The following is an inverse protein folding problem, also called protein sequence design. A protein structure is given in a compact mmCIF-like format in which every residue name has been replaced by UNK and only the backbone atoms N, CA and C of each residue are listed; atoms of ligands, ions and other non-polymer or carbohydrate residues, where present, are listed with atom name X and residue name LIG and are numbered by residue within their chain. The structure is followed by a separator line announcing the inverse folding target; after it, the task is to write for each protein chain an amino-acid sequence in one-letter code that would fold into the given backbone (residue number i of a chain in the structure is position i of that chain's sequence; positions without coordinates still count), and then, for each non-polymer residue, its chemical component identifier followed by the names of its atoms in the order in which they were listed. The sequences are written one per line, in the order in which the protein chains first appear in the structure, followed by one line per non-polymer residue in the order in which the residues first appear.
data_IF_876546153557
#
_entry.id   IF_876546153557
#
_cell.length_a   1.000
_cell.length_b   1.000
_cell.length_c   1.000
_cell.angle_alpha   90.00
_cell.angle_beta   90.00
_cell.angle_gamma   90.00
#
_symmetry.space_group_name_H-M   'P 1'
#
loop_
_entity.id
_entity.type
_entity.pdbx_description
1 polymer ?
#
# COMPACT_ATOMS: atom_id res chain seq x y z
N UNK A 1 42.01 69.75 -2.47
CA UNK A 1 43.02 69.12 -2.78
C UNK A 1 42.85 67.31 -2.83
N UNK A 2 42.58 66.88 -3.82
CA UNK A 2 42.22 65.55 -4.15
C UNK A 2 43.11 64.42 -3.37
N UNK A 3 43.09 63.84 -2.54
CA UNK A 3 43.89 62.39 -2.18
C UNK A 3 42.85 61.38 -2.54
N UNK A 4 43.30 60.60 -3.81
CA UNK A 4 43.00 59.53 -4.74
C UNK A 4 43.08 58.16 -3.60
N UNK A 5 42.64 57.34 -2.64
CA UNK A 5 42.84 56.33 -2.31
C UNK A 5 42.21 55.30 -3.50
N UNK A 6 43.23 54.66 -4.07
CA UNK A 6 42.82 53.48 -5.07
C UNK A 6 43.26 52.27 -4.23
N UNK A 7 42.22 51.55 -3.44
CA UNK A 7 42.51 50.72 -3.09
C UNK A 7 42.67 49.32 -3.49
N UNK A 8 43.49 48.93 -3.80
CA UNK A 8 43.73 47.35 -5.06
C UNK A 8 43.38 46.25 -3.70
N UNK A 9 42.34 45.64 -4.46
CA UNK A 9 41.52 44.48 -3.56
C UNK A 9 42.55 42.89 -4.32
N UNK A 10 43.32 42.87 -3.56
CA UNK A 10 43.79 41.45 -3.83
C UNK A 10 42.88 40.70 -3.33
N UNK A 11 42.50 40.05 -4.25
CA UNK A 11 41.45 38.74 -4.31
C UNK A 11 42.61 37.39 -4.35
N UNK A 12 42.83 36.98 -3.60
CA UNK A 12 43.23 35.82 -3.27
C UNK A 12 42.31 34.48 -3.88
N UNK A 13 42.52 34.36 -4.95
CA UNK A 13 41.61 33.18 -5.59
C UNK A 13 42.26 32.25 -5.09
N UNK A 14 42.18 31.04 -3.60
CA UNK A 14 42.75 30.03 -3.49
C UNK A 14 41.70 29.39 -4.38
N UNK A 15 43.11 29.03 -5.40
CA UNK A 15 42.59 27.84 -6.26
C UNK A 15 42.39 26.47 -4.93
N UNK A 16 41.46 26.14 -5.14
CA UNK A 16 40.82 24.42 -4.65
C UNK A 16 41.83 23.85 -5.46
N UNK A 17 42.87 23.16 -5.11
CA UNK A 17 43.41 21.79 -5.90
C UNK A 17 42.17 20.86 -6.07
N UNK A 18 41.96 20.86 -7.44
CA UNK A 18 41.03 19.15 -7.64
C UNK A 18 41.62 18.42 -7.70
N UNK A 19 41.63 17.58 -6.89
CA UNK A 19 42.01 16.26 -6.52
C UNK A 19 42.11 15.16 -7.66
N UNK A 20 43.23 15.04 -8.03
CA UNK A 20 43.70 13.77 -9.14
C UNK A 20 42.67 12.55 -9.00
N UNK A 21 42.45 11.89 -7.84
CA UNK A 21 42.21 11.14 -7.64
C UNK A 21 40.99 10.80 -6.34
N UNK A 22 39.57 11.31 -7.21
CA UNK A 22 38.62 11.51 -6.16
C UNK A 22 37.09 10.91 -7.10
N UNK A 23 36.97 9.67 -6.20
CA UNK A 23 35.50 9.09 -6.35
C UNK A 23 34.74 8.91 -5.32
N UNK A 24 32.91 9.24 -5.26
CA UNK A 24 32.21 9.38 -4.41
C UNK A 24 30.84 8.87 -4.77
N UNK A 25 30.13 8.49 -4.06
CA UNK A 25 28.28 8.21 -4.01
C UNK A 25 28.00 9.51 -4.12
N UNK A 26 27.73 9.53 -5.60
CA UNK A 26 26.57 10.38 -6.16
C UNK A 26 24.90 10.37 -5.53
N UNK A 27 24.29 9.43 -5.39
CA UNK A 27 23.30 9.00 -5.15
C UNK A 27 22.88 7.61 -4.95
N UNK A 28 21.97 7.42 -4.09
CA UNK A 28 21.24 6.05 -3.43
C UNK A 28 19.93 5.71 -4.06
N UNK A 29 19.57 5.35 -5.10
CA UNK A 29 18.60 4.47 -6.50
C UNK A 29 18.22 3.55 -5.27
N UNK A 30 18.03 2.78 -4.30
CA UNK A 30 17.58 1.96 -3.60
C UNK A 30 17.99 1.52 -2.22
N UNK A 31 17.34 1.25 -0.96
CA UNK A 31 15.90 1.52 -0.90
C UNK A 31 15.56 2.79 -1.35
N UNK A 32 14.80 3.35 -1.78
CA UNK A 32 13.98 4.48 -1.32
C UNK A 32 13.88 5.14 0.20
N UNK A 33 13.44 6.23 0.49
CA UNK A 33 13.37 6.34 2.00
C UNK A 33 12.34 6.31 2.71
N UNK A 34 11.26 4.93 1.71
CA UNK A 34 10.30 4.76 2.24
C UNK A 34 9.75 3.10 1.18
N UNK A 35 9.75 2.35 2.07
CA UNK A 35 9.60 0.76 1.29
C UNK A 35 8.16 0.52 1.09
N UNK A 36 7.52 -0.09 0.55
CA UNK A 36 6.34 -0.91 1.22
C UNK A 36 6.60 -1.87 0.39
N UNK A 37 7.31 -2.58 0.88
CA UNK A 37 7.89 -4.24 0.40
C UNK A 37 7.27 -5.07 0.99
N UNK A 38 6.56 -6.64 0.87
CA UNK A 38 6.95 -7.75 1.37
C UNK A 38 7.83 -8.56 0.71
N UNK A 39 8.88 -8.71 0.72
CA UNK A 39 9.72 -9.46 0.12
C UNK A 39 11.36 -8.65 0.62
N UNK A 40 12.33 -8.63 -0.55
CA UNK A 40 13.94 -8.42 -0.71
C UNK A 40 13.92 -7.26 -1.51
N UNK A 41 14.48 -6.19 -0.49
CA UNK A 41 15.27 -5.00 -1.43
C UNK A 41 16.61 -4.87 -1.80
N UNK A 42 16.56 -4.48 -3.40
CA UNK A 42 18.24 -4.87 -3.92
C UNK A 42 18.60 -3.14 -3.94
N UNK A 43 19.41 -3.28 -3.05
CA UNK A 43 20.36 -1.92 -2.66
C UNK A 43 21.10 -1.48 -4.07
N UNK A 44 21.26 -0.14 -4.66
CA UNK A 44 21.26 0.08 -5.34
C UNK A 44 21.80 1.82 -5.54
N UNK A 45 23.10 1.87 -5.84
CA UNK A 45 23.80 3.42 -5.99
C UNK A 45 24.39 3.92 -7.14
N UNK A 46 24.63 5.13 -7.67
CA UNK A 46 25.51 5.53 -8.88
C UNK A 46 26.93 6.13 -7.73
N UNK A 47 27.89 5.49 -8.29
CA UNK A 47 29.11 6.34 -8.07
C UNK A 47 29.75 7.56 -9.02
N UNK A 48 30.17 8.50 -8.87
CA UNK A 48 30.70 9.55 -9.76
C UNK A 48 32.30 9.87 -9.17
N UNK A 49 33.06 10.03 -10.19
CA UNK A 49 34.63 10.76 -10.46
C UNK A 49 34.54 12.00 -10.28
N UNK A 50 34.71 12.64 -9.40
CA UNK A 50 34.92 14.40 -9.18
C UNK A 50 36.27 14.38 -9.60
N UNK A 51 37.46 13.36 -9.53
CA UNK A 51 38.44 13.74 -10.08
C UNK A 51 39.20 14.31 -11.34
N UNK A 52 40.12 14.46 -11.94
CA UNK A 52 41.02 14.33 -12.85
C UNK A 52 41.79 13.13 -13.58
N UNK A 53 41.82 11.97 -12.70
CA UNK A 53 41.66 10.80 -13.63
C UNK A 53 41.03 9.82 -13.37
N UNK A 54 41.28 9.15 -14.60
CA UNK A 54 40.20 7.86 -15.35
C UNK A 54 40.19 6.98 -14.05
N UNK A 55 39.59 6.84 -13.39
CA UNK A 55 39.56 5.28 -12.56
C UNK A 55 38.82 4.08 -12.78
N UNK A 56 39.15 3.10 -12.29
CA UNK A 56 39.04 1.36 -12.64
C UNK A 56 39.11 0.97 -11.10
N UNK A 57 38.30 0.04 -10.82
CA UNK A 57 38.17 -1.41 -9.99
C UNK A 57 38.06 -0.67 -8.44
N UNK A 58 37.26 0.21 -8.57
CA UNK A 58 36.92 1.18 -6.98
C UNK A 58 35.98 -0.47 -6.20
N UNK A 59 36.15 -0.16 -4.90
CA UNK A 59 35.62 -1.10 -4.14
C UNK A 59 34.50 0.31 -4.00
N UNK A 60 32.81 -0.51 -3.77
CA UNK A 60 31.86 0.04 -3.61
C UNK A 60 31.55 -0.65 -2.28
N UNK A 61 30.93 -0.27 -0.92
CA UNK A 61 30.60 -0.64 -0.10
C UNK A 61 29.08 -0.33 -0.09
N UNK A 62 28.06 -1.26 0.24
CA UNK A 62 26.95 -1.28 1.19
C UNK A 62 26.83 -2.03 2.82
N UNK A 63 26.19 -1.05 3.19
CA UNK A 63 26.13 -1.33 4.83
C UNK A 63 24.49 -1.24 4.94
N UNK A 64 23.66 -1.56 5.56
CA UNK A 64 22.42 -1.64 6.39
C UNK A 64 22.42 -1.77 8.01
N UNK A 65 22.05 -0.77 8.91
CA UNK A 65 21.97 -0.96 10.27
C UNK A 65 20.67 -0.92 10.44
N UNK A 66 20.26 -1.73 11.70
CA UNK A 66 18.77 -1.62 12.46
C UNK A 66 19.25 -1.11 13.94
N UNK A 67 18.42 -0.43 14.29
CA UNK A 67 18.68 -0.09 15.65
C UNK A 67 20.20 0.06 15.93
N UNK A 68 20.99 -0.02 15.46
CA UNK A 68 22.11 0.55 15.86
C UNK A 68 23.13 -0.64 15.67
N UNK A 69 22.68 -1.81 15.06
CA UNK A 69 23.26 -2.85 14.53
C UNK A 69 23.64 -3.27 12.95
N UNK A 70 24.64 -4.09 12.74
CA UNK A 70 25.07 -4.18 11.01
C UNK A 70 24.28 -5.32 11.12
N UNK A 71 22.95 -5.54 9.95
CA UNK A 71 22.32 -6.66 9.42
C UNK A 71 22.39 -6.73 8.37
N UNK A 72 23.20 -5.96 7.44
CA UNK A 72 23.66 -6.17 5.83
C UNK A 72 24.87 -5.68 5.84
N UNK A 73 25.94 -6.59 5.32
CA UNK A 73 27.06 -5.76 4.45
C UNK A 73 27.28 -6.53 3.43
N UNK A 74 27.91 -5.99 2.21
CA UNK A 74 28.18 -6.09 1.21
C UNK A 74 29.26 -5.36 0.39
N UNK A 75 29.87 -5.93 -0.86
CA UNK A 75 30.74 -4.70 -1.62
C UNK A 75 30.69 -5.47 -2.66
N UNK A 76 31.01 -4.75 -3.75
CA UNK A 76 31.29 -4.93 -4.99
C UNK A 76 32.69 -3.50 -5.53
N UNK A 77 33.10 -4.66 -6.65
CA UNK A 77 34.35 -3.61 -7.35
C UNK A 77 33.81 -3.32 -8.60
N UNK A 78 33.82 -1.68 -8.65
CA UNK A 78 33.28 -0.78 -10.14
C UNK A 78 34.83 -1.21 -10.75
N UNK A 79 34.41 -2.30 -11.79
CA UNK A 79 35.70 -2.13 -13.15
C UNK A 79 36.00 -1.04 -13.69
N UNK A 80 35.42 -0.02 -13.72
CA UNK A 80 35.76 1.05 -14.46
C UNK A 80 35.87 1.12 -16.28
N UNK A 81 36.22 1.50 -17.10
CA UNK A 81 36.67 2.51 -16.29
C UNK A 81 35.63 4.02 -16.47
N UNK A 82 35.80 4.74 -15.59
CA UNK A 82 35.03 6.03 -14.71
C UNK A 82 35.56 7.13 -14.74
N UNK A 83 35.45 7.74 -16.30
CA UNK A 83 36.57 8.69 -16.63
C UNK A 83 35.59 10.21 -16.01
N UNK A 84 36.93 11.20 -15.46
CA UNK A 84 36.20 12.42 -14.72
C UNK A 84 35.33 13.15 -15.36
N UNK A 85 34.41 13.53 -13.90
CA UNK A 85 33.30 14.08 -14.38
C UNK A 85 31.97 12.97 -14.84
N UNK A 86 32.10 11.86 -14.91
CA UNK A 86 31.09 10.80 -15.30
C UNK A 86 30.55 10.19 -14.00
N UNK A 87 29.35 9.63 -14.08
CA UNK A 87 28.54 8.66 -13.27
C UNK A 87 28.82 7.34 -13.78
N UNK A 88 28.33 6.29 -12.67
CA UNK A 88 28.25 4.93 -13.22
C UNK A 88 27.25 4.51 -13.41
N UNK A 89 26.75 3.29 -14.28
CA UNK A 89 25.76 3.29 -14.43
C UNK A 89 25.39 2.31 -13.14
N UNK A 90 23.75 2.37 -12.58
CA UNK A 90 22.98 1.64 -11.75
C UNK A 90 24.10 0.61 -11.56
N UNK A 91 24.57 0.27 -10.14
CA UNK A 91 25.32 -0.76 -9.16
C UNK A 91 24.80 -1.35 -8.33
N UNK A 92 24.05 -2.32 -8.44
CA UNK A 92 23.19 -3.32 -7.83
C UNK A 92 23.91 -4.69 -7.10
N UNK A 93 23.55 -4.49 -5.58
CA UNK A 93 23.94 -5.07 -4.62
C UNK A 93 22.97 -6.46 -4.51
N UNK A 94 23.83 -7.60 -4.04
CA UNK A 94 22.72 -8.75 -3.43
C UNK A 94 21.87 -8.44 -2.92
N UNK A 95 20.15 -8.84 -2.66
CA UNK A 95 19.21 -8.59 -2.36
C UNK A 95 19.19 -8.70 -0.82
N UNK A 96 18.78 -7.57 0.18
CA UNK A 96 18.21 -7.44 1.43
C UNK A 96 17.37 -8.12 1.67
N UNK A 97 16.80 -9.27 2.78
CA UNK A 97 15.34 -9.27 3.58
C UNK A 97 15.76 -8.75 4.80
N UNK A 98 15.13 -7.81 4.75
CA UNK A 98 14.40 -7.20 6.49
C UNK A 98 13.76 -8.38 7.29
N UNK A 99 14.61 -8.18 8.16
CA UNK A 99 14.06 -9.13 9.47
C UNK A 99 13.22 -8.79 10.38
N UNK A 100 12.59 -7.28 9.99
CA UNK A 100 12.03 -6.60 10.98
C UNK A 100 10.95 -6.07 10.15
N UNK A 101 9.62 -6.02 10.63
CA UNK A 101 8.53 -5.06 10.01
C UNK A 101 8.14 -3.59 10.63
N UNK A 102 7.85 -2.57 9.98
CA UNK A 102 7.43 -1.45 11.02
C UNK A 102 8.81 -0.89 11.52
N UNK A 103 10.36 -0.71 11.13
CA UNK A 103 11.35 -0.41 11.67
C UNK A 103 11.90 0.67 10.73
N UNK A 104 12.76 1.55 10.98
CA UNK A 104 14.09 2.18 10.59
C UNK A 104 15.17 1.30 10.12
N UNK A 105 15.67 1.48 8.88
CA UNK A 105 17.00 0.97 8.70
C UNK A 105 18.16 2.12 8.14
N UNK A 106 19.26 1.87 8.68
CA UNK A 106 19.91 2.79 8.30
C UNK A 106 20.95 2.62 7.77
N UNK A 107 20.97 3.09 5.79
CA UNK A 107 21.73 2.71 4.73
C UNK A 107 22.81 3.12 4.61
N UNK A 108 23.98 2.80 4.70
CA UNK A 108 25.46 4.00 4.01
C UNK A 108 25.59 3.12 2.73
N UNK A 109 26.08 3.93 1.71
CA UNK A 109 27.46 3.33 1.48
C UNK A 109 28.50 4.00 1.25
N UNK A 110 29.40 3.76 0.46
CA UNK A 110 30.62 4.32 0.19
C UNK A 110 31.91 3.65 -1.01
N UNK A 111 32.29 4.30 -1.24
CA UNK A 111 33.43 3.97 -2.19
C UNK A 111 34.67 3.71 -1.12
N UNK A 112 35.51 2.49 -1.60
CA UNK A 112 36.78 2.69 -0.48
C UNK A 112 38.22 2.92 -1.58
N UNK A 113 38.28 3.37 -2.19
CA UNK A 113 39.04 3.13 -3.29
C UNK A 113 40.56 3.97 -2.73
N UNK A 114 41.99 2.70 -2.53
CA UNK A 114 42.99 3.15 -1.28
C UNK A 114 43.48 4.52 -2.06
N UNK A 115 43.76 4.98 -3.02
CA UNK A 115 43.91 6.05 -3.70
C UNK A 115 43.31 7.49 -3.57
N UNK A 116 41.93 7.59 -3.43
CA UNK A 116 41.45 9.03 -2.89
C UNK A 116 41.42 9.88 -1.98
N UNK A 117 41.93 10.92 -2.72
CA UNK A 117 42.74 12.15 -1.95
C UNK A 117 41.35 13.03 -1.25
N UNK A 118 40.00 12.57 -1.16
CA UNK A 118 39.17 13.43 -1.40
C UNK A 118 37.90 12.44 -0.67
N UNK A 119 38.46 11.86 0.85
CA UNK A 119 37.22 10.99 1.61
C UNK A 119 36.07 11.84 2.18
N UNK A 120 35.68 13.26 2.01
CA UNK A 120 34.47 13.54 2.68
C UNK A 120 33.43 13.43 1.33
N UNK A 121 33.96 12.76 0.12
CA UNK A 121 32.75 12.70 -0.74
C UNK A 121 31.98 11.30 -0.96
N UNK A 122 33.15 10.29 -0.22
CA UNK A 122 33.19 8.93 -0.25
C UNK A 122 32.17 8.22 0.45
N UNK A 123 31.19 9.08 1.04
CA UNK A 123 30.10 8.29 2.03
C UNK A 123 28.93 8.95 1.74
N UNK A 124 28.00 8.32 1.32
CA UNK A 124 26.37 8.83 1.56
C UNK A 124 25.15 7.79 2.64
N UNK A 125 24.50 8.46 2.92
CA UNK A 125 23.82 7.50 4.40
C UNK A 125 22.35 7.86 3.82
N UNK A 126 21.46 6.98 4.15
CA UNK A 126 20.05 7.22 3.91
C UNK A 126 19.54 6.35 4.90
N UNK A 127 17.97 6.86 5.57
CA UNK A 127 17.86 6.29 6.29
C UNK A 127 16.26 5.81 5.87
N UNK A 128 15.66 4.67 6.18
CA UNK A 128 14.78 3.77 5.10
C UNK A 128 13.44 3.36 6.01
N UNK A 129 12.09 3.80 5.98
CA UNK A 129 11.31 3.03 6.78
C UNK A 129 11.07 1.71 5.95
N UNK A 130 10.68 0.36 6.15
CA UNK A 130 10.52 -0.59 6.20
C UNK A 130 8.51 -0.90 6.69
N UNK A 131 8.02 -0.84 6.07
CA UNK A 131 6.55 -1.16 5.89
C UNK A 131 6.04 -2.31 5.44
N UNK A 132 5.47 -3.32 5.52
CA UNK A 132 4.59 -4.24 4.61
C UNK A 132 3.08 -4.02 4.83
N UNK A 133 2.79 -2.42 4.84
CA UNK A 133 1.74 -2.01 5.04
C UNK A 133 1.51 -0.64 4.07
N UNK A 134 0.61 -0.62 3.47
CA UNK A 134 0.57 0.63 2.41
C UNK A 134 -0.65 1.81 2.70
N UNK A 135 -0.46 2.78 1.90
CA UNK A 135 -1.20 3.86 2.34
C UNK A 135 -1.93 3.76 0.98
N UNK A 136 -3.12 4.07 1.39
CA UNK A 136 -4.28 3.92 -0.11
C UNK A 136 -5.46 4.73 0.33
N UNK A 137 -6.39 5.13 -0.43
CA UNK A 137 -7.73 5.54 -0.24
C UNK A 137 -8.99 4.44 -0.99
N UNK A 138 -7.93 3.34 -1.65
CA UNK A 138 -8.95 1.79 -1.50
C UNK A 138 -8.64 0.99 -0.66
N UNK A 139 -9.13 0.35 -0.14
CA UNK A 139 -9.35 -0.87 0.87
C UNK A 139 -9.62 -1.92 -0.37
N UNK A 140 -8.85 -3.32 -0.20
CA UNK A 140 -9.16 -4.58 -0.41
C UNK A 140 -8.98 -5.92 0.39
N UNK A 141 -9.81 -6.25 0.98
CA UNK A 141 -10.24 -6.87 2.29
C UNK A 141 -10.45 -8.11 1.61
N UNK A 142 -9.75 -9.34 1.50
CA UNK A 142 -9.71 -10.36 1.59
C UNK A 142 -10.59 -11.28 2.28
N UNK A 143 -10.91 -12.32 1.81
CA UNK A 143 -11.95 -13.06 2.37
C UNK A 143 -11.04 -14.57 3.17
N UNK A 144 -10.98 -14.38 4.55
CA UNK A 144 -10.23 -15.26 5.36
C UNK A 144 -10.63 -16.37 5.20
N UNK A 145 -9.95 -17.54 5.41
CA UNK A 145 -9.96 -19.01 5.54
C UNK A 145 -10.08 -19.40 6.49
N UNK A 146 -9.97 -18.64 8.04
CA UNK A 146 -10.51 -18.93 9.57
C UNK A 146 -10.79 -17.42 10.19
N UNK A 147 -11.55 -17.49 11.10
CA UNK A 147 -11.94 -16.58 11.83
C UNK A 147 -10.51 -16.23 13.40
N UNK A 148 -10.34 -15.35 13.53
CA UNK A 148 -9.46 -14.67 14.08
C UNK A 148 -9.99 -15.17 15.41
N UNK A 149 -8.95 -15.59 16.72
CA UNK A 149 -9.05 -15.41 18.15
C UNK A 149 -9.75 -14.28 19.04
N UNK A 150 -10.53 -13.74 19.33
CA UNK A 150 -11.04 -12.37 19.87
C UNK A 150 -10.08 -12.19 21.57
N UNK A 151 -9.14 -11.84 21.38
CA UNK A 151 -8.33 -11.77 22.79
C UNK A 151 -7.88 -10.46 22.31
N UNK A 152 -7.95 -9.49 21.64
CA UNK A 152 -7.15 -8.27 21.46
C UNK A 152 -5.74 -8.29 20.93
N UNK A 153 -5.18 -9.36 20.88
CA UNK A 153 -3.32 -9.59 20.19
C UNK A 153 -3.89 -9.73 19.09
N UNK A 154 -3.14 -8.90 17.77
CA UNK A 154 -3.04 -9.16 16.64
C UNK A 154 -1.83 -10.00 15.84
N UNK A 155 -2.28 -11.66 16.16
CA UNK A 155 -1.13 -12.52 15.91
C UNK A 155 -0.97 -12.62 14.65
N UNK A 156 0.09 -12.91 14.21
CA UNK A 156 0.64 -12.99 12.69
C UNK A 156 -0.31 -14.15 12.03
N UNK A 157 -0.35 -14.96 12.70
CA UNK A 157 -0.78 -16.11 11.98
C UNK A 157 -2.50 -16.21 11.64
N UNK A 158 -3.41 -15.69 12.37
CA UNK A 158 -4.42 -14.89 12.91
C UNK A 158 -5.13 -14.24 11.15
N UNK A 159 -4.20 -13.08 11.65
CA UNK A 159 -4.09 -11.91 10.89
C UNK A 159 -3.43 -11.48 9.55
N UNK A 160 -4.00 -13.01 8.66
CA UNK A 160 -2.94 -13.27 7.44
C UNK A 160 -3.42 -12.38 6.32
N UNK A 161 -3.67 -11.38 6.39
CA UNK A 161 -4.57 -10.15 5.57
C UNK A 161 -3.95 -8.94 5.17
N UNK A 162 -4.27 -8.41 3.62
CA UNK A 162 -3.39 -6.65 3.73
C UNK A 162 -3.72 -5.69 4.90
N UNK A 163 -2.39 -5.23 4.87
CA UNK A 163 -2.62 -4.29 5.63
C UNK A 163 -2.30 -3.01 5.42
N UNK A 164 -2.98 -1.91 6.01
CA UNK A 164 -2.87 -0.23 5.72
C UNK A 164 -3.04 0.05 6.93
N UNK A 165 -2.06 1.57 6.72
CA UNK A 165 -1.14 2.39 7.19
C UNK A 165 -2.96 3.62 6.73
N UNK A 166 -3.15 3.67 7.87
CA UNK A 166 -4.07 4.44 8.20
C UNK A 166 -3.68 5.59 9.10
N UNK A 167 -2.37 5.79 9.42
CA UNK A 167 -1.42 6.84 10.08
C UNK A 167 -2.28 8.29 9.67
N UNK A 168 -2.63 9.20 10.30
CA UNK A 168 -3.05 10.60 10.63
C UNK A 168 -1.54 11.25 9.54
N UNK A 169 -1.07 11.16 8.62
CA UNK A 169 -0.22 11.20 8.40
C UNK A 169 -0.15 12.80 7.37
N UNK A 170 -1.20 12.90 7.20
CA UNK A 170 -1.78 14.68 6.31
C UNK A 170 -2.44 15.22 7.76
N UNK A 171 -2.24 14.77 9.25
CA UNK A 171 -3.41 15.75 10.50
C UNK A 171 -4.56 16.17 10.06
N UNK A 172 -5.00 15.27 9.15
CA UNK A 172 -6.68 15.52 8.92
C UNK A 172 -7.77 15.51 10.53
N UNK A 173 -7.22 14.58 11.40
CA UNK A 173 -7.89 14.82 12.82
C UNK A 173 -6.90 15.55 13.55
N UNK A 174 -6.11 16.64 12.79
CA UNK A 174 -5.39 17.91 13.92
C UNK A 174 -3.98 17.63 13.71
N UNK A 175 -3.86 16.66 14.27
CA UNK A 175 -1.94 16.65 14.38
C UNK A 175 -1.19 15.37 13.63
N UNK A 176 -0.80 15.82 12.58
CA UNK A 176 0.34 14.74 11.76
C UNK A 176 1.05 13.97 12.57
N UNK A 177 0.64 12.43 11.90
CA UNK A 177 1.66 11.61 12.75
C UNK A 177 2.58 10.82 11.85
N UNK A 178 4.01 10.33 12.26
CA UNK A 178 4.41 9.38 11.54
C UNK A 178 3.87 8.24 10.78
N UNK A 179 4.52 7.67 9.32
CA UNK A 179 3.89 6.44 8.86
C UNK A 179 3.82 5.26 9.63
N UNK A 180 2.92 4.20 9.78
CA UNK A 180 3.65 3.39 10.62
C UNK A 180 2.87 3.86 12.32
N UNK A 181 2.25 4.39 12.64
CA UNK A 181 1.53 5.10 14.04
C UNK A 181 0.81 3.86 13.98
N UNK A 182 -0.72 4.02 13.35
CA UNK A 182 -2.02 3.03 12.97
C UNK A 182 -1.99 2.36 11.83
N UNK A 183 -1.56 0.78 12.34
CA UNK A 183 -2.11 0.20 10.72
C UNK A 183 -3.72 -0.61 11.26
N UNK A 184 -4.44 -0.77 9.98
CA UNK A 184 -5.95 -1.37 9.95
C UNK A 184 -5.52 -2.84 9.29
N UNK A 185 -5.90 -3.86 9.54
CA UNK A 185 -6.40 -5.00 9.14
C UNK A 185 -7.84 -5.26 8.77
N UNK A 186 -7.42 -5.84 7.78
CA UNK A 186 -9.28 -5.87 7.25
C UNK A 186 -9.21 -6.84 6.41
N UNK A 187 -10.32 -7.93 6.77
CA UNK A 187 -10.83 -9.35 6.02
C UNK A 187 -12.36 -9.18 6.51
N UNK A 188 -12.72 -10.50 5.32
CA UNK A 188 -14.08 -10.90 5.56
C UNK A 188 -14.57 -12.40 6.03
N UNK A 189 -15.51 -12.73 6.14
CA UNK A 189 -16.24 -14.19 5.85
C UNK A 189 -17.49 -13.51 6.01
N UNK A 190 -18.64 -14.18 6.95
CA UNK A 190 -19.79 -14.43 6.85
C UNK A 190 -19.55 -12.82 8.39
N UNK A 191 -18.82 -12.47 8.70
CA UNK A 191 -18.43 -11.39 9.11
C UNK A 191 -17.43 -9.99 8.53
N UNK A 192 -17.58 -8.91 8.72
CA UNK A 192 -16.33 -8.18 8.52
C UNK A 192 -15.63 -7.84 9.76
N UNK A 193 -14.48 -8.59 9.27
CA UNK A 193 -12.98 -8.29 10.46
C UNK A 193 -12.23 -7.27 10.25
N UNK A 194 -12.36 -6.70 11.35
CA UNK A 194 -11.53 -5.05 11.58
C UNK A 194 -10.04 -5.63 12.81
N UNK A 195 -9.24 -5.21 12.72
CA UNK A 195 -7.92 -4.87 13.81
C UNK A 195 -7.33 -3.83 13.45
N UNK A 196 -7.17 -2.73 14.62
CA UNK A 196 -5.88 -1.83 14.59
C UNK A 196 -4.99 -2.07 15.52
N UNK A 197 -3.47 -1.77 15.16
CA UNK A 197 -2.47 -2.24 15.65
C UNK A 197 -2.32 -0.20 15.62
N UNK A 198 -2.65 -0.06 16.92
CA UNK A 198 -2.08 1.47 17.69
C UNK A 198 -0.63 1.73 18.31
N UNK A 199 0.29 1.53 16.87
CA UNK A 199 1.81 1.23 17.39
C UNK A 199 2.81 2.13 18.24
N UNK A 200 1.68 3.73 18.49
CA UNK A 200 1.99 4.51 18.95
C UNK A 200 2.12 4.57 20.67
N UNK A 201 1.10 3.67 20.69
CA UNK A 201 0.49 3.55 22.13
C UNK A 201 1.17 2.13 22.65
N UNK A 202 1.08 2.35 23.86
CA UNK A 202 1.23 1.02 24.28
C UNK A 202 0.59 0.70 26.08
N UNK A 203 -0.26 1.63 26.52
CA UNK A 203 -1.40 1.25 27.33
C UNK A 203 -2.53 1.42 26.52
N UNK A 204 -3.91 0.90 27.44
CA UNK A 204 -5.09 0.72 27.26
C UNK A 204 -5.54 1.74 28.39
N UNK A 205 -6.59 2.51 27.77
CA UNK A 205 -7.35 3.82 28.84
C UNK A 205 -8.59 3.74 27.93
N UNK A 206 -9.37 4.31 29.07
CA UNK A 206 -10.78 5.29 28.32
C UNK A 206 -11.06 6.02 26.95
N UNK A 207 -11.92 5.94 26.63
CA UNK A 207 -12.21 6.98 25.64
C UNK A 207 -10.99 6.45 24.43
N UNK A 208 -10.06 5.59 24.58
CA UNK A 208 -9.71 4.80 22.89
C UNK A 208 -10.93 4.52 22.44
N UNK A 209 -11.16 5.21 21.17
CA UNK A 209 -11.63 4.45 20.31
C UNK A 209 -11.72 4.25 18.56
N UNK A 210 -11.90 3.39 18.03
CA UNK A 210 -12.33 3.19 16.69
C UNK A 210 -13.68 3.57 16.14
N UNK A 211 -13.80 4.37 15.59
CA UNK A 211 -14.84 4.84 14.45
C UNK A 211 -15.00 4.04 13.20
N UNK A 212 -15.91 3.34 12.75
CA UNK A 212 -16.39 2.90 11.24
C UNK A 212 -17.22 3.51 10.97
N UNK A 213 -17.37 4.26 9.43
CA UNK A 213 -18.46 4.74 8.86
C UNK A 213 -18.27 3.77 7.54
N UNK A 214 -19.87 3.86 7.37
CA UNK A 214 -20.03 2.46 6.25
C UNK A 214 -21.16 3.03 5.38
N UNK A 215 -20.88 3.52 4.21
CA UNK A 215 -21.75 3.41 3.22
C UNK A 215 -21.64 2.19 2.19
N UNK A 216 -22.95 1.21 2.66
CA UNK A 216 -23.02 -0.50 2.15
C UNK A 216 -23.03 -0.72 0.59
N UNK A 217 -23.74 -0.04 0.41
CA UNK A 217 -24.32 0.10 -1.62
C UNK A 217 -23.71 1.26 -2.10
N UNK A 218 -22.80 2.22 -1.82
CA UNK A 218 -21.76 3.04 -2.03
C UNK A 218 -22.55 3.87 -3.04
N UNK A 219 -24.10 4.48 -2.60
CA UNK A 219 -24.59 5.45 -3.51
C UNK A 219 -24.61 6.97 -2.52
N UNK A 220 -23.58 7.25 -2.48
CA UNK A 220 -22.87 8.48 -1.72
C UNK A 220 -23.84 9.21 -0.87
N UNK A 221 -24.68 8.32 -0.19
CA UNK A 221 -25.77 9.56 0.56
C UNK A 221 -26.39 7.78 1.66
N UNK A 222 -26.73 8.14 3.03
CA UNK A 222 -27.23 7.69 3.96
C UNK A 222 -28.40 6.80 3.86
N UNK A 223 -28.84 5.77 3.94
CA UNK A 223 -30.10 4.99 3.82
C UNK A 223 -30.73 5.65 4.87
N UNK A 224 -31.84 5.92 4.36
CA UNK A 224 -33.08 6.00 5.47
C UNK A 224 -32.98 5.05 6.49
N UNK A 225 -32.96 3.86 6.43
CA UNK A 225 -33.76 2.55 6.87
C UNK A 225 -33.07 2.16 8.07
N UNK A 226 -31.71 2.75 8.52
CA UNK A 226 -30.60 2.48 9.15
C UNK A 226 -30.04 1.40 9.00
N UNK A 227 -29.64 1.28 7.75
CA UNK A 227 -28.99 -0.25 7.37
C UNK A 227 -27.32 0.42 7.50
N UNK A 228 -27.36 1.91 7.29
CA UNK A 228 -25.75 2.65 7.44
C UNK A 228 -25.63 3.60 8.22
N UNK A 229 -24.41 4.17 9.22
CA UNK A 229 -23.81 4.66 10.04
C UNK A 229 -22.77 4.10 10.47
N UNK A 230 -22.36 4.16 12.12
CA UNK A 230 -21.24 4.51 12.24
C UNK A 230 -20.83 3.18 13.42
N UNK A 231 -20.26 2.24 13.28
CA UNK A 231 -19.72 1.56 14.35
C UNK A 231 -19.06 2.28 15.23
N UNK A 232 -18.66 2.33 16.56
CA UNK A 232 -17.79 3.29 17.81
C UNK A 232 -17.63 1.71 18.52
N UNK A 233 -16.73 1.48 18.16
CA UNK A 233 -15.70 0.18 19.45
C UNK A 233 -14.94 1.17 20.35
N UNK A 234 -14.89 1.13 21.64
CA UNK A 234 -14.52 1.92 22.48
C UNK A 234 -14.44 1.36 24.04
N UNK A 235 -13.26 1.51 24.79
CA UNK A 235 -12.63 1.51 25.83
C UNK A 235 -13.77 2.48 26.76
N UNK A 236 -14.44 1.52 27.79
CA UNK A 236 -15.41 2.35 28.95
C UNK A 236 -15.29 1.67 30.02
N UNK A 237 -14.91 2.29 31.42
CA UNK A 237 -14.93 1.87 32.58
C UNK A 237 -13.83 0.87 32.84
N UNK A 238 -12.74 0.92 31.37
CA UNK A 238 -11.55 -0.22 31.55
C UNK A 238 -12.35 -1.69 31.02
N UNK A 239 -13.71 -1.44 30.26
CA UNK A 239 -13.94 -2.61 29.60
C UNK A 239 -14.65 -2.39 28.00
N UNK A 240 -14.17 -3.29 27.01
CA UNK A 240 -14.80 -3.46 25.87
C UNK A 240 -16.08 -3.22 25.74
N UNK A 241 -16.52 -1.79 24.80
CA UNK A 241 -17.88 -1.34 24.78
C UNK A 241 -17.83 -0.74 23.18
N UNK A 242 -19.35 -1.06 22.42
CA UNK A 242 -19.32 -1.25 21.18
C UNK A 242 -20.94 -0.54 20.93
N UNK A 243 -21.02 0.44 20.19
CA UNK A 243 -22.35 1.36 19.57
C UNK A 243 -22.13 1.62 18.27
N UNK A 244 -23.35 0.97 17.64
CA UNK A 244 -23.76 1.29 16.48
C UNK A 244 -24.70 2.78 16.57
N UNK A 245 -24.64 3.53 15.69
CA UNK A 245 -25.39 4.71 15.46
C UNK A 245 -25.47 4.87 13.79
N UNK A 246 -26.84 4.95 13.80
CA UNK A 246 -27.53 4.98 12.52
C UNK A 246 -27.43 6.31 12.24
N UNK A 247 -26.99 6.72 10.86
CA UNK A 247 -26.67 8.19 10.25
C UNK A 247 -27.74 8.16 8.90
N UNK A 248 -28.25 9.66 8.70
CA UNK A 248 -27.93 11.00 9.92
C UNK A 248 -28.20 10.80 11.31
N UNK A 249 -29.04 10.04 11.23
CA UNK A 249 -30.53 10.28 12.62
C UNK A 249 -29.41 10.45 13.39
N UNK A 250 -28.39 9.40 14.36
CA UNK A 250 -27.59 9.63 14.96
C UNK A 250 -28.02 8.87 16.71
N UNK A 251 -29.00 7.94 16.12
CA UNK A 251 -29.93 6.88 17.21
C UNK A 251 -29.17 5.99 17.52
N UNK A 252 -28.86 5.60 18.69
CA UNK A 252 -28.22 4.40 18.98
C UNK A 252 -29.20 2.94 18.66
N UNK A 253 -28.72 2.02 18.20
CA UNK A 253 -29.34 0.83 17.86
C UNK A 253 -28.43 -0.21 18.05
N UNK A 254 -29.41 -1.59 18.50
CA UNK A 254 -28.70 -2.51 19.21
C UNK A 254 -27.44 -3.12 17.77
N UNK A 255 -26.78 -3.62 18.05
CA UNK A 255 -25.67 -4.42 16.76
C UNK A 255 -25.22 -5.66 17.00
N UNK A 256 -26.50 -6.51 17.54
CA UNK A 256 -26.09 -8.23 17.78
C UNK A 256 -24.83 -9.01 16.92
N UNK A 257 -24.13 -9.11 17.62
CA UNK A 257 -23.13 -10.25 17.33
C UNK A 257 -21.94 -9.25 16.73
N UNK A 258 -22.01 -7.96 16.52
CA UNK A 258 -20.85 -7.64 17.01
C UNK A 258 -20.12 -7.06 18.15
N UNK A 259 -18.62 -7.91 18.09
CA UNK A 259 -17.77 -8.27 19.11
C UNK A 259 -16.81 -7.04 19.12
N UNK A 260 -16.20 -6.07 20.45
CA UNK A 260 -14.90 -5.99 20.52
C UNK A 260 -14.22 -6.82 21.47
N UNK A 261 -12.63 -6.59 21.38
CA UNK A 261 -11.13 -6.91 21.92
C UNK A 261 -10.43 -6.15 22.20
N UNK A 262 -10.02 -5.77 22.90
CA UNK A 262 -8.67 -4.68 23.45
C UNK A 262 -7.74 -5.35 24.15
N UNK A 263 -6.25 -5.06 23.77
CA UNK A 263 -5.20 -5.56 24.77
C UNK A 263 -3.97 -4.43 24.38
N UNK A 264 -3.00 -4.55 25.37
CA UNK A 264 -1.82 -4.11 25.28
C UNK A 264 -0.65 -5.26 25.50
N UNK A 265 -1.43 -6.66 25.55
CA UNK A 265 -0.30 -7.89 25.23
C UNK A 265 0.53 -8.29 24.05
N UNK A 266 0.22 -7.57 23.02
CA UNK A 266 1.31 -7.48 21.58
C UNK A 266 1.99 -6.64 21.53
N UNK A 267 2.21 -5.90 22.81
CA UNK A 267 3.03 -4.86 22.73
C UNK A 267 2.51 -3.44 22.57
N UNK A 268 2.00 -3.12 21.98
CA UNK A 268 0.59 -1.82 21.22
C UNK A 268 -0.29 -1.69 22.08
N UNK A 269 -1.37 -0.81 21.97
CA UNK A 269 -2.57 -0.95 22.09
C UNK A 269 -3.07 -1.44 20.74
N UNK A 270 -3.74 -2.46 20.86
CA UNK A 270 -4.33 -3.48 19.50
C UNK A 270 -5.98 -3.52 20.06
N UNK A 271 -6.63 -3.76 18.78
CA UNK A 271 -7.98 -3.95 19.12
C UNK A 271 -8.34 -4.92 17.65
N UNK A 272 -9.49 -6.11 18.26
CA UNK A 272 -10.52 -6.55 16.86
C UNK A 272 -11.46 -6.18 17.42
N UNK A 273 -12.23 -6.12 16.30
CA UNK A 273 -13.67 -5.84 16.08
C UNK A 273 -13.88 -6.66 14.69
N UNK A 274 -15.13 -7.36 15.13
CA UNK A 274 -16.22 -8.15 14.11
C UNK A 274 -17.51 -7.40 14.31
N UNK A 275 -17.92 -7.38 12.80
CA UNK A 275 -19.85 -7.08 12.35
C UNK A 275 -20.28 -7.94 11.53
N UNK A 276 -21.20 -8.63 12.10
CA UNK A 276 -22.01 -9.67 11.05
C UNK A 276 -21.91 -8.38 10.15
N UNK A 277 -22.00 -9.70 8.70
CA UNK A 277 -22.66 -9.56 7.59
C UNK A 277 -23.91 -10.08 7.28
N UNK A 278 -25.29 -9.64 7.00
CA UNK A 278 -26.28 -9.58 7.23
C UNK A 278 -27.13 -8.59 6.86
N UNK A 279 -28.64 -8.73 7.08
CA UNK A 279 -29.59 -7.32 7.21
C UNK A 279 -30.01 -7.08 8.61
N UNK A 280 -29.96 -7.46 9.62
CA UNK A 280 -30.26 -6.87 10.51
C UNK A 280 -29.96 -5.08 11.08
N UNK A 281 -30.84 -4.42 11.47
CA UNK A 281 -30.15 -3.20 11.33
C UNK A 281 -28.33 -3.07 12.01
N UNK A 282 -27.37 -2.33 11.89
CA UNK A 282 -25.84 -2.51 12.24
C UNK A 282 -25.77 -4.00 11.84
N UNK A 283 -26.32 -4.81 11.22
CA UNK A 283 -25.07 -5.65 10.17
C UNK A 283 -24.44 -4.97 9.20
N UNK A 284 -23.40 -5.33 8.57
CA UNK A 284 -22.86 -5.17 7.42
C UNK A 284 -23.58 -5.93 5.97
N UNK A 285 -24.73 -5.00 5.53
CA UNK A 285 -24.56 -6.11 4.12
C UNK A 285 -23.76 -5.52 2.99
N UNK A 286 -23.08 -6.38 2.87
CA UNK A 286 -21.77 -6.79 1.99
C UNK A 286 -22.11 -6.69 0.48
N UNK A 287 -22.26 -5.96 -0.71
CA UNK A 287 -22.63 -6.61 -1.55
C UNK A 287 -21.69 -6.71 -2.40
N UNK A 288 -21.55 -8.48 -2.58
CA UNK A 288 -20.47 -9.23 -2.60
C UNK A 288 -19.81 -9.01 -4.31
N UNK A 289 -20.89 -8.54 -4.83
CA UNK A 289 -20.65 -8.26 -6.60
C UNK A 289 -19.79 -6.53 -6.46
N UNK A 290 -20.27 -5.50 -5.46
CA UNK A 290 -20.09 -4.57 -5.69
C UNK A 290 -19.09 -3.85 -4.74
N UNK A 291 -18.45 -2.82 -4.52
CA UNK A 291 -17.93 -1.41 -3.82
C UNK A 291 -19.00 -1.37 -2.44
N UNK A 292 -18.28 -1.06 -1.46
CA UNK A 292 -18.96 -0.35 -0.41
C UNK A 292 -18.10 1.10 -0.17
N UNK A 293 -18.45 2.41 0.10
CA UNK A 293 -17.62 3.27 1.11
C UNK A 293 -17.34 3.37 1.97
N UNK A 294 -16.31 3.78 2.45
CA UNK A 294 -16.07 3.66 4.28
C UNK A 294 -14.96 4.54 4.46
N UNK A 295 -15.57 4.51 5.99
CA UNK A 295 -14.13 5.34 6.57
C UNK A 295 -13.89 4.56 8.07
N UNK A 296 -12.65 5.19 8.36
CA UNK A 296 -11.74 4.80 9.93
C UNK A 296 -11.04 5.46 10.29
N UNK A 297 -11.60 5.50 11.47
CA UNK A 297 -10.71 6.37 12.37
C UNK A 297 -9.94 5.38 13.95
N UNK A 298 -8.92 6.32 14.36
CA UNK A 298 -8.67 6.03 15.91
C UNK A 298 -8.05 7.11 16.53
N UNK A 299 -8.79 7.18 17.89
CA UNK A 299 -8.66 8.16 18.41
C UNK A 299 -9.13 8.01 19.87
N UNK A 300 -7.60 8.63 20.90
CA UNK A 300 -7.82 8.26 22.56
C UNK A 300 -7.93 10.23 22.44
N UNK A 301 -9.07 10.04 23.39
CA UNK A 301 -9.73 11.38 23.76
C UNK A 301 -9.66 12.25 22.52
N UNK A 302 -9.42 13.60 22.31
CA UNK A 302 -9.06 14.43 20.76
C UNK A 302 -8.46 13.99 20.44
N UNK A 303 -7.27 13.72 20.46
CA UNK A 303 -5.98 13.00 19.38
C UNK A 303 -6.45 12.16 18.65
N UNK A 304 -6.24 12.06 17.58
CA UNK A 304 -6.48 11.07 16.14
C UNK A 304 -4.80 10.72 15.53
N UNK A 305 -5.00 9.18 15.80
CA UNK A 305 -3.50 8.62 15.65
C UNK A 305 -4.15 7.45 14.31
N UNK A 306 -5.68 7.10 13.66
CA UNK A 306 -5.60 6.48 12.63
C UNK A 306 -6.61 7.47 11.95
N UNK A 307 -6.39 7.55 10.69
CA UNK A 307 -7.78 8.33 9.96
C UNK A 307 -7.35 7.94 7.98
N UNK A 308 -8.75 7.20 7.86
CA UNK A 308 -8.64 6.96 6.59
C UNK A 308 -10.09 6.58 5.93
N UNK A 309 -10.04 7.54 4.49
CA UNK A 309 -9.16 7.89 3.75
C UNK A 309 -8.19 8.93 4.17
N UNK A 310 -7.40 8.99 3.33
CA UNK A 310 -6.49 10.11 3.66
C UNK A 310 -6.71 11.18 2.85
N UNK A 311 -8.09 11.09 1.97
CA UNK A 311 -8.48 12.36 1.03
C UNK A 311 -9.41 13.36 1.92
N UNK A 312 -9.83 12.09 2.65
CA UNK A 312 -11.47 12.55 3.70
C UNK A 312 -10.86 14.01 4.48
N UNK A 313 -11.48 15.05 4.42
CA UNK A 313 -11.75 16.05 5.00
C UNK A 313 -11.99 15.65 6.58
N UNK A 314 -11.63 16.59 7.66
CA UNK A 314 -12.73 16.48 8.68
C UNK A 314 -13.67 16.75 8.71
N UNK A 315 -14.25 18.13 7.97
CA UNK A 315 -15.45 18.55 7.96
C UNK A 315 -16.77 18.04 6.69
N UNK A 316 -15.75 16.28 6.53
CA UNK A 316 -16.71 15.69 5.61
C UNK A 316 -16.79 14.23 5.98
N UNK A 317 -16.63 14.17 7.73
CA UNK A 317 -16.15 13.05 8.50
C UNK A 317 -17.55 12.55 8.57
N UNK A 318 -18.78 12.95 8.17
CA UNK A 318 -20.14 12.27 8.05
C UNK A 318 -20.55 12.34 7.08
N UNK A 319 -19.86 12.64 5.91
CA UNK A 319 -20.71 12.49 4.26
C UNK A 319 -20.08 11.57 3.93
N UNK A 320 -21.06 10.73 3.03
CA UNK A 320 -20.67 9.36 2.29
C UNK A 320 -20.02 9.61 1.18
N UNK A 321 -20.69 10.68 0.34
CA UNK A 321 -20.08 11.36 -0.77
C UNK A 321 -18.44 11.21 -0.78
N UNK A 322 -17.52 11.32 0.48
CA UNK A 322 -15.92 11.45 0.69
C UNK A 322 -15.45 10.32 1.02
N UNK A 323 -16.52 9.49 0.89
CA UNK A 323 -15.37 8.10 1.82
C UNK A 323 -14.71 7.41 0.60
N UNK A 324 -13.76 6.24 1.50
CA UNK A 324 -12.53 5.74 0.65
C UNK A 324 -13.44 4.50 -0.04
N UNK A 325 -12.86 3.92 -0.73
CA UNK A 325 -13.24 2.69 -1.38
C UNK A 325 -13.16 1.07 -0.91
N UNK A 326 -14.25 0.64 -0.87
CA UNK A 326 -13.84 -0.83 -0.53
C UNK A 326 -14.25 -1.49 -0.85
N UNK A 327 -13.42 -2.61 -1.82
CA UNK A 327 -13.48 -3.64 -2.55
C UNK A 327 -13.69 -4.77 -1.71
N UNK A 328 -15.03 -5.05 -1.70
CA UNK A 328 -14.49 -6.47 -1.03
C UNK A 328 -14.10 -7.87 -2.13
N UNK A 329 -13.18 -8.66 -1.62
CA UNK A 329 -12.33 -9.62 -2.54
C UNK A 329 -12.76 -10.95 -2.14
N UNK A 330 -14.15 -11.18 -3.00
CA UNK A 330 -14.09 -13.57 -2.58
C UNK A 330 -13.06 -13.96 -3.31
N UNK A 331 -12.48 -15.09 -2.30
CA UNK A 331 -11.90 -15.94 -3.24
C UNK A 331 -12.34 -17.49 -3.91
N UNK A 332 -13.84 -16.76 -4.02
CA UNK A 332 -14.70 -18.29 -4.53
C UNK A 332 -15.10 -17.79 -6.06
N UNK A 333 -14.52 -19.09 -6.57
CA UNK A 333 -15.30 -19.28 -8.06
C UNK A 333 -15.98 -19.69 -8.10
N UNK A 334 -17.11 -18.53 -8.70
CA UNK A 334 -18.78 -19.16 -8.76
C UNK A 334 -18.87 -19.89 -9.66
N UNK A 335 -19.65 -21.20 -9.93
CA UNK A 335 -19.90 -21.86 -11.04
C UNK A 335 -21.02 -21.81 -11.48
N UNK A 336 -21.78 -20.59 -12.19
CA UNK A 336 -22.99 -20.22 -12.26
C UNK A 336 -23.90 -21.18 -12.51
N UNK A 337 -24.32 -22.29 -12.41
CA UNK A 337 -25.23 -23.25 -12.93
C UNK A 337 -26.85 -22.10 -13.31
N UNK A 338 -26.88 -21.82 -14.52
CA UNK A 338 -28.22 -21.16 -15.22
C UNK A 338 -29.27 -21.95 -15.32
N UNK A 339 -30.78 -21.95 -14.24
CA UNK A 339 -31.54 -22.60 -14.49
C UNK A 339 -32.69 -21.24 -15.56
N UNK A 340 -33.22 -22.24 -16.24
CA UNK A 340 -34.01 -20.98 -17.81
C UNK A 340 -34.81 -20.37 -17.17
N UNK A 341 -34.63 -18.70 -17.55
CA UNK A 341 -35.83 -17.97 -17.06
C UNK A 341 -35.68 -16.79 -17.15
N UNK A 342 -35.97 -15.62 -18.79
CA UNK A 342 -36.67 -15.54 -19.18
C UNK A 342 -35.80 -13.61 -19.04
N UNK A 343 -34.91 -13.37 -20.25
CA UNK A 343 -34.35 -12.31 -21.37
C UNK A 343 -35.13 -10.56 -20.31
N UNK A 344 -33.37 -10.02 -19.91
CA UNK A 344 -33.46 -9.19 -19.98
C UNK A 344 -32.23 -8.46 -19.96
N UNK A 345 -31.36 -7.98 -21.15
CA UNK A 345 -30.19 -7.39 -21.36
C UNK A 345 -29.11 -6.73 -20.39
N UNK A 346 -28.41 -7.24 -20.38
CA UNK A 346 -27.31 -6.56 -19.62
C UNK A 346 -25.63 -7.78 -19.88
N UNK A 347 -24.97 -7.59 -20.71
CA UNK A 347 -23.55 -8.51 -21.35
C UNK A 347 -22.78 -8.31 -19.81
N UNK A 348 -22.42 -8.49 -19.06
CA UNK A 348 -21.18 -9.19 -18.69
C UNK A 348 -21.04 -10.30 -17.95
N UNK A 349 -21.68 -11.51 -18.51
CA UNK A 349 -21.49 -12.61 -18.33
C UNK A 349 -20.10 -13.38 -18.97
N UNK A 350 -19.74 -14.41 -18.06
CA UNK A 350 -18.26 -14.78 -18.95
C UNK A 350 -18.68 -15.83 -20.23
N UNK A 351 -17.80 -15.31 -21.33
CA UNK A 351 -17.77 -16.40 -22.47
C UNK A 351 -17.07 -17.31 -22.53
N UNK A 352 -18.29 -18.81 -22.29
CA UNK A 352 -17.35 -19.93 -22.79
C UNK A 352 -17.95 -20.29 -23.99
N UNK A 353 -17.28 -20.96 -25.13
CA UNK A 353 -17.33 -21.05 -26.14
C UNK A 353 -16.47 -21.82 -26.69
N UNK A 354 -17.39 -22.91 -27.65
CA UNK A 354 -16.59 -24.47 -28.05
C UNK A 354 -16.63 -24.09 -29.87
N UNK A 355 -15.37 -23.66 -29.81
CA UNK A 355 -14.94 -23.42 -31.45
C UNK A 355 -15.24 -22.13 -32.03
N UNK A 356 -16.58 -21.07 -31.74
CA UNK A 356 -16.78 -19.95 -32.44
C UNK A 356 -17.30 -18.84 -31.33
N UNK A 357 -16.51 -17.69 -31.50
CA UNK A 357 -16.30 -16.86 -30.46
C UNK A 357 -16.98 -15.85 -31.06
N UNK A 358 -18.44 -15.38 -30.55
CA UNK A 358 -19.05 -14.29 -31.43
C UNK A 358 -18.50 -13.01 -30.49
N UNK A 359 -18.10 -11.99 -31.19
CA UNK A 359 -18.37 -10.70 -31.12
C UNK A 359 -19.57 -9.82 -30.98
N UNK A 360 -19.93 -9.21 -30.11
CA UNK A 360 -21.28 -7.99 -30.38
C UNK A 360 -20.36 -7.07 -31.73
N UNK A 361 -21.75 -6.36 -32.16
CA UNK A 361 -22.01 -5.48 -33.34
C UNK A 361 -20.79 -4.20 -33.15
N UNK A 362 -19.74 -4.24 -33.53
CA UNK A 362 -18.77 -2.98 -32.93
C UNK A 362 -17.28 -3.26 -32.88
N UNK A 363 -16.60 -2.27 -32.70
CA UNK A 363 -15.20 -2.42 -32.89
C UNK A 363 -14.24 -3.88 -32.63
N UNK A 364 -13.16 -3.65 -33.61
CA UNK A 364 -12.12 -4.79 -33.54
C UNK A 364 -11.72 -5.50 -32.81
N UNK A 365 -11.29 -5.97 -32.20
CA UNK A 365 -10.89 -6.47 -30.73
C UNK A 365 -9.53 -7.81 -30.69
N UNK A 366 -8.50 -7.82 -30.03
CA UNK A 366 -7.56 -8.67 -29.87
C UNK A 366 -8.25 -9.80 -28.98
N UNK A 367 -7.49 -10.93 -28.79
CA UNK A 367 -7.44 -12.44 -27.89
C UNK A 367 -6.13 -12.18 -27.71
N UNK A 368 -5.72 -12.46 -26.32
CA UNK A 368 -4.77 -12.57 -25.37
C UNK A 368 -4.73 -13.77 -24.89
N UNK A 369 -3.43 -14.49 -24.65
CA UNK A 369 -3.73 -15.75 -23.85
C UNK A 369 -3.47 -15.20 -21.84
N UNK A 370 -3.30 -15.59 -21.35
CA UNK A 370 -2.98 -15.35 -19.71
C UNK A 370 -1.94 -15.16 -19.60
N UNK A 371 -0.42 -15.30 -20.08
CA UNK A 371 0.28 -14.66 -20.26
C UNK A 371 0.53 -12.83 -20.75
N UNK A 372 -1.16 -12.25 -21.35
CA UNK A 372 -1.32 -11.33 -22.35
C UNK A 372 -0.67 -11.57 -23.64
N UNK A 373 -0.24 -12.74 -23.92
CA UNK A 373 0.62 -12.80 -25.65
C UNK A 373 -0.81 -12.80 -26.45
N UNK A 374 -0.94 -12.07 -27.45
CA UNK A 374 -1.60 -11.79 -28.93
C UNK A 374 -1.86 -13.11 -29.53
N UNK A 375 -2.88 -13.80 -29.68
CA UNK A 375 -3.19 -15.28 -29.83
C UNK A 375 -4.07 -15.04 -31.10
N UNK A 376 -4.70 -13.85 -31.52
CA UNK A 376 -5.99 -14.08 -32.26
C UNK A 376 -6.41 -12.38 -32.85
N UNK A 377 -6.61 -12.03 -33.90
CA UNK A 377 -7.44 -10.42 -34.02
C UNK A 377 -8.83 -11.15 -33.85
N UNK A 378 -9.66 -10.24 -33.65
CA UNK A 378 -11.29 -10.76 -33.76
C UNK A 378 -12.26 -9.28 -34.19
N UNK A 379 -13.15 -9.80 -35.37
CA UNK A 379 -13.87 -8.92 -36.15
C UNK A 379 -15.27 -9.34 -35.10
N UNK A 380 -16.10 -7.98 -35.52
CA UNK A 380 -17.06 -7.87 -35.33
C UNK A 380 -18.06 -9.05 -36.02
N UNK A 381 -18.93 -9.86 -35.20
CA UNK A 381 -19.56 -11.29 -35.57
C UNK A 381 -18.71 -12.26 -35.19
N UNK A 382 -18.95 -13.38 -35.61
CA UNK A 382 -18.74 -14.39 -35.77
C UNK A 382 -16.86 -14.92 -36.15
N UNK A 383 -16.21 -15.28 -34.71
CA UNK A 383 -14.67 -15.80 -35.13
C UNK A 383 -14.43 -17.27 -34.88
N UNK A 384 -13.61 -17.61 -35.92
CA UNK A 384 -13.48 -19.33 -35.52
C UNK A 384 -12.30 -19.48 -34.66
N UNK A 385 -12.39 -20.07 -33.60
CA UNK A 385 -11.28 -20.27 -32.30
C UNK A 385 -11.30 -22.02 -32.31
N UNK A 386 -11.29 -22.67 -32.97
CA UNK A 386 -11.31 -23.93 -32.77
C UNK A 386 -9.75 -24.35 -33.20
N UNK A 387 -8.21 -23.50 -33.55
CA UNK A 387 -7.64 -24.11 -33.62
C UNK A 387 -6.80 -23.43 -32.47
N UNK A 388 -7.51 -22.39 -31.51
CA UNK A 388 -7.29 -22.46 -29.86
C UNK A 388 -6.63 -23.54 -29.11
N UNK A 389 -6.08 -23.83 -28.29
CA UNK A 389 -6.04 -24.94 -27.19
C UNK A 389 -7.26 -24.41 -25.91
N UNK A 390 -7.82 -25.73 -25.36
CA UNK A 390 -8.39 -25.31 -24.03
C UNK A 390 -7.76 -24.38 -23.31
N UNK A 391 -8.57 -23.29 -23.10
CA UNK A 391 -8.03 -22.58 -21.46
C UNK A 391 -8.70 -21.49 -21.65
N UNK A 392 -7.95 -20.26 -20.46
CA UNK A 392 -8.39 -19.09 -20.52
C UNK A 392 -7.70 -18.13 -21.29
N UNK A 393 -8.71 -16.93 -21.86
CA UNK A 393 -7.97 -16.62 -22.69
C UNK A 393 -8.78 -14.39 -22.54
N UNK A 394 -8.74 -13.83 -23.17
CA UNK A 394 -8.83 -12.57 -22.44
C UNK A 394 -9.30 -11.72 -23.89
N UNK A 395 -10.16 -10.60 -23.82
CA UNK A 395 -10.63 -9.96 -25.16
C UNK A 395 -9.79 -9.19 -24.53
N UNK A 396 -9.48 -8.11 -25.31
CA UNK A 396 -9.55 -6.56 -25.12
C UNK A 396 -10.07 -5.86 -26.98
N UNK A 397 -10.38 -4.98 -26.30
CA UNK A 397 -10.78 -3.72 -26.97
C UNK A 397 -9.87 -2.84 -27.69
N UNK A 398 -9.83 -2.21 -28.63
CA UNK A 398 -8.99 -1.08 -29.11
C UNK A 398 -8.96 0.34 -28.21
N UNK A 399 -10.14 0.42 -27.92
CA UNK A 399 -10.59 1.86 -27.63
C UNK A 399 -11.21 1.93 -26.16
N UNK A 400 -11.35 0.85 -25.18
CA UNK A 400 -11.59 0.85 -23.95
C UNK A 400 -10.75 -0.49 -23.41
N UNK A 401 -10.29 -0.13 -22.18
CA UNK A 401 -9.67 -0.90 -21.34
C UNK A 401 -10.47 -2.17 -20.86
N UNK A 402 -11.55 -2.36 -21.30
CA UNK A 402 -12.19 -3.67 -20.67
C UNK A 402 -11.36 -4.65 -21.34
N UNK A 403 -11.53 -5.87 -20.46
CA UNK A 403 -10.97 -7.01 -20.80
C UNK A 403 -12.13 -8.10 -20.18
N UNK A 404 -12.94 -8.85 -21.48
CA UNK A 404 -13.84 -9.71 -21.00
C UNK A 404 -13.18 -10.83 -21.23
N UNK A 405 -13.32 -11.71 -19.76
CA UNK A 405 -12.39 -13.56 -20.06
C UNK A 405 -13.42 -14.36 -20.69
N UNK A 406 -12.84 -15.10 -21.64
CA UNK A 406 -13.21 -16.20 -22.48
C UNK A 406 -12.31 -17.47 -22.23
N UNK A 407 -13.39 -18.28 -21.79
CA UNK A 407 -12.77 -20.01 -21.45
C UNK A 407 -13.16 -20.86 -22.95
N UNK A 408 -12.17 -21.35 -23.23
CA UNK A 408 -12.20 -21.89 -24.44
C UNK A 408 -12.40 -23.44 -24.02
N UNK A 409 -13.27 -24.61 -24.54
CA UNK A 409 -13.36 -25.68 -24.09
C UNK A 409 -13.98 -26.54 -25.47
N UNK A 410 -13.15 -27.75 -24.94
CA UNK A 410 -13.49 -28.79 -26.21
C UNK A 410 -14.28 -29.14 -26.40
#
# INVERSE_FOLDING_TARGET
MFRSYVLLLVATLASVAVAGHDVGISEILEPDTLVVARGSVRPAVKVRNYGTFTESYIPVRCFIDSAGERVYASYKILDGPLPPGAESLVWWFPPFRPGGEYCWYDVTFFTALSTDENRSNDTMKQRTWWSPAYITDTLHPEQHSLDPVFDGVIDPDEWRCHRFDISDVNGRGGTTRPRGTCILYLAHTDHVWLAVDVRALNTRQDDDRILVYLDENRDCAWATDSSEGTHCFFVSGGRDSLVYSWMPGRQRLPCPGCTLASSVAGGNLQFEARIPVGQRKGDISIPWERSSGGAVSFWRGDSCYGWWPQSLELSHWDDPEYYGLVVWVSNTVEEESEQPGAIGSRLTAQTMTRGMLRLADGVPAVLLDITGRKVANLMPGENDIRHLAPGVYFIRQKEDRIINKVVIQK
#
